data_IF_919594718319
#
_entry.id   IF_919594718319
#
_cell.length_a   1.000
_cell.length_b   1.000
_cell.length_c   1.000
_cell.angle_alpha   90.00
_cell.angle_beta   90.00
_cell.angle_gamma   90.00
#
_symmetry.space_group_name_H-M   'P 1'
#
loop_
_entity.id
_entity.type
_entity.pdbx_description
1 polymer ?
#
# COMPACT_ATOMS: atom_id res chain seq x y z
N UNK A 1 9.45 -6.99 -12.40
CA UNK A 1 10.88 -7.41 -12.32
C UNK A 1 10.62 -8.07 -10.83
N UNK A 2 11.48 -8.75 -10.73
CA UNK A 2 11.05 -9.67 -9.44
C UNK A 2 10.72 -8.96 -7.92
N UNK A 3 11.09 -7.54 -7.78
CA UNK A 3 10.72 -6.84 -7.32
C UNK A 3 9.26 -6.26 -7.12
N UNK A 4 9.32 -6.05 -8.24
CA UNK A 4 7.29 -6.04 -8.70
C UNK A 4 6.39 -6.84 -8.26
N UNK A 5 7.20 -8.27 -8.70
CA UNK A 5 5.94 -9.60 -8.26
C UNK A 5 6.12 -9.66 -6.53
N UNK A 6 7.04 -9.30 -5.90
CA UNK A 6 7.13 -9.14 -4.30
C UNK A 6 5.59 -8.16 -3.89
N UNK A 7 6.06 -6.71 -4.84
CA UNK A 7 4.92 -5.98 -4.07
C UNK A 7 3.76 -6.14 -4.20
N UNK A 8 2.91 -6.65 -6.13
CA UNK A 8 1.99 -7.04 -6.01
C UNK A 8 1.23 -8.12 -5.14
N UNK A 9 2.08 -9.06 -4.44
CA UNK A 9 1.68 -10.37 -3.76
C UNK A 9 1.38 -9.71 -2.78
N UNK A 10 2.68 -9.05 -2.33
CA UNK A 10 2.29 -8.18 -0.83
C UNK A 10 1.35 -7.64 -0.52
N UNK A 11 0.60 -6.61 -1.43
CA UNK A 11 -0.07 -6.04 -1.69
C UNK A 11 -1.93 -6.51 -1.21
N UNK A 12 -1.51 -7.46 -2.22
CA UNK A 12 -2.58 -8.36 -2.29
C UNK A 12 -3.15 -9.19 -0.70
N UNK A 13 -1.91 -9.12 -0.24
CA UNK A 13 -2.06 -9.63 1.21
C UNK A 13 -2.81 -8.37 1.87
N UNK A 14 -1.90 -7.03 2.20
CA UNK A 14 -2.48 -5.84 2.38
C UNK A 14 -4.07 -5.46 2.28
N UNK A 15 -4.00 -6.07 0.89
CA UNK A 15 -6.14 -6.00 0.87
C UNK A 15 -6.91 -7.18 1.73
N UNK A 16 -5.90 -7.92 1.65
CA UNK A 16 -7.01 -9.30 2.69
C UNK A 16 -7.39 -10.25 1.36
N UNK A 17 -6.91 -10.12 0.19
CA UNK A 17 -7.17 -10.94 -1.00
C UNK A 17 -7.04 -11.71 -1.46
N UNK A 18 -5.39 -12.14 -1.07
CA UNK A 18 -4.55 -13.44 -1.17
C UNK A 18 -4.84 -14.70 -0.51
N UNK A 19 -5.95 -14.60 0.20
CA UNK A 19 -6.11 -15.65 1.29
C UNK A 19 -7.44 -15.05 2.50
N UNK A 20 -8.25 -15.81 2.40
CA UNK A 20 -9.38 -15.73 3.56
C UNK A 20 -9.04 -15.89 5.03
N UNK A 21 -8.27 -16.35 5.62
CA UNK A 21 -7.40 -16.18 6.44
C UNK A 21 -6.58 -14.92 6.61
N UNK A 22 -7.06 -13.73 7.58
CA UNK A 22 -6.22 -12.60 8.03
C UNK A 22 -4.78 -12.86 8.36
N UNK A 23 -4.43 -13.74 9.13
CA UNK A 23 -2.89 -14.17 9.90
C UNK A 23 -2.23 -14.61 8.78
N UNK A 24 -2.63 -15.46 7.79
CA UNK A 24 -2.24 -16.10 6.55
C UNK A 24 -1.66 -14.90 5.74
N UNK A 25 -2.49 -13.90 5.35
CA UNK A 25 -1.78 -12.54 5.11
C UNK A 25 -1.13 -11.55 5.20
N UNK A 26 -1.25 -11.71 6.68
CA UNK A 26 -0.48 -10.72 7.63
C UNK A 26 1.43 -11.49 7.52
N UNK A 27 1.17 -12.96 7.89
CA UNK A 27 2.81 -13.39 7.37
C UNK A 27 2.94 -13.40 5.86
N UNK A 28 2.61 -13.49 4.96
CA UNK A 28 2.88 -13.44 3.46
C UNK A 28 3.29 -12.04 3.52
N UNK A 29 2.27 -11.17 3.92
CA UNK A 29 2.96 -9.66 3.25
C UNK A 29 3.83 -9.36 4.14
N UNK A 30 3.90 -9.58 5.08
CA UNK A 30 5.43 -9.13 6.01
C UNK A 30 6.93 -9.71 5.28
N UNK A 31 6.90 -10.68 5.45
CA UNK A 31 8.33 -11.72 4.82
C UNK A 31 8.62 -11.41 3.21
N UNK A 32 7.39 -11.13 2.30
CA UNK A 32 7.51 -10.30 0.71
C UNK A 32 7.62 -8.90 0.81
N UNK A 33 7.46 -8.34 1.83
CA UNK A 33 7.61 -6.61 1.90
C UNK A 33 8.66 -6.47 2.51
N UNK A 34 9.36 -7.77 2.90
CA UNK A 34 11.03 -7.09 4.14
C UNK A 34 11.80 -7.57 2.92
N UNK A 35 11.43 -8.58 1.85
CA UNK A 35 12.26 -8.61 0.72
C UNK A 35 12.22 -7.33 -0.33
N UNK A 36 11.82 -6.50 0.07
CA UNK A 36 12.08 -5.26 -0.92
C UNK A 36 12.37 -4.24 -0.02
N UNK A 37 12.29 -4.20 1.18
CA UNK A 37 12.66 -3.20 2.15
C UNK A 37 11.58 -2.44 2.61
N UNK A 38 10.37 -2.80 2.54
CA UNK A 38 8.73 -2.18 2.51
C UNK A 38 8.52 -2.30 3.88
N UNK A 39 8.28 -1.79 5.22
CA UNK A 39 7.27 -2.14 6.28
C UNK A 39 6.33 -2.59 6.03
N UNK A 40 5.69 -3.61 5.66
CA UNK A 40 4.60 -4.31 6.21
C UNK A 40 3.12 -3.41 6.61
N UNK A 41 3.35 -3.28 7.92
CA UNK A 41 2.21 -2.90 8.92
C UNK A 41 1.95 -1.37 8.34
N UNK A 42 3.17 -0.66 8.18
CA UNK A 42 2.73 1.18 8.10
C UNK A 42 2.07 1.15 6.47
N UNK A 43 3.19 0.44 5.32
CA UNK A 43 2.39 0.43 4.30
C UNK A 43 1.19 0.09 3.85
N UNK A 44 0.85 -1.47 4.67
CA UNK A 44 -1.24 -1.93 4.58
C UNK A 44 -1.73 -0.30 5.41
N UNK A 45 -1.34 0.21 6.56
CA UNK A 45 -2.14 1.47 7.38
C UNK A 45 -2.13 2.37 5.68
N UNK A 46 -1.34 3.07 5.56
CA UNK A 46 -1.17 3.96 4.69
C UNK A 46 -2.14 3.88 3.48
N UNK A 47 -1.73 2.78 2.71
CA UNK A 47 -2.35 1.80 1.47
C UNK A 47 -3.24 1.61 1.25
N UNK A 48 -4.13 1.67 2.97
CA UNK A 48 -5.62 1.72 3.04
C UNK A 48 -6.16 3.13 3.12
N UNK A 49 -5.22 3.83 3.34
CA UNK A 49 -5.71 5.85 3.99
C UNK A 49 -5.86 6.40 2.17
N UNK A 50 -4.54 5.62 1.50
CA UNK A 50 -4.81 5.97 0.17
C UNK A 50 -5.67 5.36 -0.66
N UNK A 51 -5.96 4.13 -0.63
CA UNK A 51 -7.41 3.56 -1.01
C UNK A 51 -8.77 4.44 -0.67
N UNK A 52 -8.74 5.13 0.60
CA UNK A 52 -9.86 5.75 1.15
C UNK A 52 -10.15 7.05 0.31
N UNK A 53 -8.30 7.93 -0.22
CA UNK A 53 -9.04 8.98 -0.33
C UNK A 53 -8.32 9.29 -1.85
N UNK A 54 -8.62 8.13 -2.72
CA UNK A 54 -8.19 7.93 -4.04
C UNK A 54 -8.67 9.40 -5.08
N UNK A 55 -7.60 10.19 -5.11
CA UNK A 55 -7.66 11.51 -5.93
C UNK A 55 -8.39 12.46 -5.19
N UNK A 56 -8.31 12.40 -3.87
CA UNK A 56 -8.64 13.44 -3.32
C UNK A 56 -7.52 14.24 -3.21
N UNK A 57 -7.45 15.43 -3.64
CA UNK A 57 -6.34 16.91 -3.59
C UNK A 57 -5.92 17.27 -2.09
N UNK A 58 -6.77 16.99 -1.44
CA UNK A 58 -6.34 17.72 -0.09
C UNK A 58 -6.11 16.44 1.09
N UNK A 59 -6.26 15.08 0.90
CA UNK A 59 -5.89 14.03 1.47
C UNK A 59 -5.61 12.38 0.93
N UNK A 60 -5.54 12.64 -0.49
CA UNK A 60 -4.57 11.63 -0.84
C UNK A 60 -2.70 11.84 -0.19
N UNK A 61 -2.33 10.76 0.39
CA UNK A 61 -0.85 10.99 1.11
C UNK A 61 -0.19 10.64 -0.32
N UNK A 62 -0.20 10.41 -1.49
CA UNK A 62 0.62 9.93 -2.41
C UNK A 62 1.03 10.93 -3.17
N UNK A 63 -0.42 11.78 -3.44
CA UNK A 63 -0.44 12.57 -5.07
C UNK A 63 -0.72 14.08 -4.63
N UNK A 64 0.02 15.43 -3.90
CA UNK A 64 0.14 16.32 -3.96
C UNK A 64 0.11 17.36 -5.32
N UNK A 65 -0.64 17.58 -5.56
CA UNK A 65 -0.19 18.49 -7.20
C UNK A 65 -0.59 20.45 -6.25
N UNK A 66 0.50 20.22 -7.13
CA UNK A 66 0.69 22.26 -6.82
C UNK A 66 -0.91 22.87 -7.39
N UNK A 67 -0.97 23.62 -6.09
CA UNK A 67 -2.14 24.65 -6.62
C UNK A 67 -1.18 25.82 -7.27
N UNK A 68 -1.84 26.22 -8.57
CA UNK A 68 -1.57 27.71 -8.99
C UNK A 68 -1.35 28.97 -7.93
N UNK A 69 -0.75 29.85 -7.53
CA UNK A 69 -0.90 30.90 -6.51
C UNK A 69 -2.24 31.53 -7.19
N UNK A 70 -2.99 32.00 -6.35
CA UNK A 70 -4.23 32.99 -6.68
C UNK A 70 -3.75 33.90 -7.21
N UNK A 71 -3.78 34.30 -9.05
CA UNK A 71 -4.03 35.58 -9.60
C UNK A 71 -4.87 36.38 -9.11
#
# INVERSE_FOLDING_TARGET
>A
TLYTSFFVLGHDCGHGSFSFYPLLNDIVGTILHSWILAPYYTWKLTHNHHHKNTNNIDKDEVFYPQRGTPH
#
